data_IF_587714267499
#
_entry.id   IF_587714267499
#
_cell.length_a   1.000
_cell.length_b   1.000
_cell.length_c   1.000
_cell.angle_alpha   90.00
_cell.angle_beta   90.00
_cell.angle_gamma   90.00
#
_symmetry.space_group_name_H-M   'P 1'
#
loop_
_entity.id
_entity.type
_entity.pdbx_description
1 polymer ?
#
# COMPACT_ATOMS: atom_id res chain seq x y z
N UNK A 1 37.19 -7.81 -20.82
CA UNK A 1 36.43 -7.83 -20.13
C UNK A 1 35.93 -7.81 -19.53
N UNK A 2 35.58 -7.80 -19.33
CA UNK A 2 35.16 -7.96 -18.59
C UNK A 2 34.26 -7.89 -18.38
N UNK A 3 33.89 -7.95 -18.90
CA UNK A 3 32.78 -8.17 -18.44
C UNK A 3 32.62 -8.26 -16.90
N UNK A 4 32.30 -7.22 -17.06
CA UNK A 4 31.94 -8.02 -15.63
C UNK A 4 30.56 -8.08 -15.34
N UNK A 5 30.39 -8.57 -14.67
CA UNK A 5 29.64 -9.52 -14.48
C UNK A 5 28.63 -7.93 -14.28
N UNK A 6 27.74 -8.35 -14.63
CA UNK A 6 26.93 -6.81 -14.23
C UNK A 6 25.83 -7.62 -13.38
N UNK A 7 26.18 -6.90 -12.20
CA UNK A 7 25.33 -7.40 -11.03
C UNK A 7 24.85 -6.10 -11.26
N UNK A 8 24.20 -6.48 -12.06
CA UNK A 8 23.02 -5.32 -12.39
C UNK A 8 21.83 -5.06 -11.07
N UNK A 9 21.33 -4.09 -10.14
CA UNK A 9 19.83 -3.83 -9.63
C UNK A 9 19.08 -4.41 -10.58
N UNK A 10 18.06 -4.80 -10.36
CA UNK A 10 17.17 -5.71 -11.04
C UNK A 10 16.32 -4.21 -11.84
N UNK A 11 16.00 -4.18 -13.11
CA UNK A 11 15.52 -3.14 -13.82
C UNK A 11 14.14 -2.81 -13.26
N UNK A 12 13.60 -1.58 -13.47
CA UNK A 12 12.31 -0.71 -13.05
C UNK A 12 11.21 -1.85 -13.44
N UNK A 13 11.67 -2.47 -14.63
CA UNK A 13 10.36 -3.31 -14.86
C UNK A 13 10.51 -4.63 -13.90
N UNK A 14 11.63 -4.84 -13.85
CA UNK A 14 11.60 -6.23 -12.79
C UNK A 14 11.56 -5.85 -11.34
N UNK A 15 11.14 -4.31 -10.37
CA UNK A 15 11.13 -4.18 -9.39
C UNK A 15 9.55 -4.30 -9.60
N UNK A 16 9.23 -3.43 -10.69
CA UNK A 16 7.24 -3.22 -10.74
C UNK A 16 6.89 -4.53 -10.65
N UNK A 17 7.35 -5.46 -11.40
CA UNK A 17 6.68 -7.13 -11.08
C UNK A 17 6.73 -7.49 -10.48
N UNK A 18 8.30 -7.63 -9.82
CA UNK A 18 8.23 -8.57 -8.64
C UNK A 18 7.51 -8.02 -7.19
N UNK A 19 7.49 -6.80 -7.17
CA UNK A 19 6.36 -5.59 -6.05
C UNK A 19 5.10 -6.20 -6.04
N UNK A 20 4.12 -6.42 -7.63
CA UNK A 20 3.05 -6.89 -8.01
C UNK A 20 2.94 -7.78 -7.14
N UNK A 21 3.82 -8.91 -7.66
CA UNK A 21 3.67 -10.43 -7.40
C UNK A 21 3.64 -10.39 -6.09
N UNK A 22 4.33 -9.90 -5.26
CA UNK A 22 4.31 -9.82 -3.70
C UNK A 22 3.13 -9.06 -3.08
N UNK A 23 2.06 -8.39 -3.75
CA UNK A 23 1.18 -8.21 -3.11
C UNK A 23 0.27 -8.91 -3.63
N UNK A 24 0.27 -9.42 -5.09
CA UNK A 24 -1.06 -9.95 -4.95
C UNK A 24 -1.01 -11.12 -4.05
N UNK A 25 0.28 -11.78 -4.39
CA UNK A 25 0.40 -13.05 -3.02
C UNK A 25 -0.10 -13.01 -1.30
N UNK A 26 -0.01 -11.42 -1.31
CA UNK A 26 -0.69 -11.39 0.37
C UNK A 26 -1.63 -11.00 0.22
N UNK A 27 -2.64 -10.56 -0.95
CA UNK A 27 -3.95 -10.37 -1.40
C UNK A 27 -4.76 -11.80 -1.49
N UNK A 28 -4.33 -12.62 -1.90
CA UNK A 28 -4.90 -14.19 -2.03
C UNK A 28 -4.68 -14.73 -0.05
N UNK A 29 -3.85 -14.18 0.27
CA UNK A 29 -3.90 -14.94 1.87
C UNK A 29 -4.81 -14.29 2.71
N UNK A 30 -5.16 -12.96 2.36
CA UNK A 30 -5.79 -11.87 3.23
C UNK A 30 -7.32 -12.38 2.66
N UNK A 31 -7.81 -12.53 1.67
CA UNK A 31 -8.67 -11.41 0.56
C UNK A 31 -9.08 -10.20 1.01
N UNK A 32 -8.18 -9.82 0.69
CA UNK A 32 -8.38 -7.61 0.72
C UNK A 32 -8.66 -7.02 -0.37
N UNK A 33 -8.99 -6.03 -0.08
CA UNK A 33 -9.78 -5.55 -1.10
C UNK A 33 -8.60 -4.45 -1.91
N UNK A 34 -8.81 -4.85 -3.78
CA UNK A 34 -7.83 -3.97 -4.14
C UNK A 34 -8.41 -3.71 -5.54
N UNK A 35 -9.28 -2.98 -6.03
CA UNK A 35 -10.15 -2.22 -7.10
C UNK A 35 -9.17 -2.27 -8.06
N UNK A 36 -8.07 -1.36 -7.30
CA UNK A 36 -7.40 -0.43 -8.31
C UNK A 36 -5.78 -0.62 -7.62
N UNK A 37 -4.98 -1.26 -8.16
CA UNK A 37 -3.76 -1.76 -7.96
C UNK A 37 -2.43 -1.31 -9.17
N UNK A 38 -1.69 -0.14 -8.42
CA UNK A 38 -0.72 0.15 -9.59
C UNK A 38 0.54 0.09 -8.78
N UNK A 39 1.53 -0.90 -9.44
CA UNK A 39 2.84 -1.11 -8.95
C UNK A 39 3.78 -0.41 -9.43
N UNK A 40 4.81 0.11 -8.59
CA UNK A 40 6.01 0.79 -8.87
C UNK A 40 7.40 0.39 -8.54
N UNK A 41 8.30 1.03 -8.76
CA UNK A 41 9.67 0.05 -8.61
C UNK A 41 10.03 0.60 -6.73
N UNK A 42 9.25 1.28 -6.18
CA UNK A 42 9.52 1.97 -4.84
C UNK A 42 8.24 1.51 -4.10
N UNK A 43 7.08 0.93 -4.57
CA UNK A 43 6.09 0.78 -3.76
C UNK A 43 4.69 0.55 -4.72
N UNK A 44 3.57 -0.24 -4.07
CA UNK A 44 2.15 -0.70 -4.35
C UNK A 44 1.75 0.24 -4.12
N UNK A 45 0.88 1.41 -4.49
CA UNK A 45 -0.33 1.59 -4.86
C UNK A 45 -1.51 0.88 -4.98
N UNK A 46 -2.80 1.13 -4.02
CA UNK A 46 -3.63 0.36 -4.29
C UNK A 46 -5.20 1.40 -3.97
N UNK A 47 -5.81 1.41 -4.39
CA UNK A 47 -7.19 2.31 -4.10
C UNK A 47 -8.08 2.06 -3.81
N UNK A 48 -8.80 2.05 -3.09
CA UNK A 48 -10.05 1.54 -2.13
C UNK A 48 -11.46 2.13 -2.38
N UNK A 49 -12.82 1.80 -2.42
CA UNK A 49 -13.85 1.81 -2.44
C UNK A 49 -14.46 2.84 -1.16
N UNK A 50 -13.98 2.79 0.15
CA UNK A 50 -14.59 3.15 1.51
C UNK A 50 -13.66 2.72 2.62
N UNK A 51 -13.97 3.30 3.78
CA UNK A 51 -13.15 3.59 4.76
C UNK A 51 -13.26 2.33 5.01
N UNK A 52 -14.35 1.46 5.13
CA UNK A 52 -14.52 0.21 5.55
C UNK A 52 -13.06 -0.90 5.07
N UNK A 53 -12.98 -0.94 3.85
CA UNK A 53 -12.04 -1.06 2.91
C UNK A 53 -10.85 -0.64 3.40
N UNK A 54 -10.47 0.54 3.78
CA UNK A 54 -9.41 0.17 4.16
C UNK A 54 -9.35 0.15 6.04
N UNK A 55 -10.16 -0.14 6.61
CA UNK A 55 -9.68 -0.72 7.75
C UNK A 55 -9.35 -2.01 7.66
N UNK A 56 -10.14 -3.21 6.38
CA UNK A 56 -9.98 -4.28 6.70
C UNK A 56 -8.37 -4.26 6.54
N UNK A 57 -7.24 -3.22 5.98
CA UNK A 57 -6.19 -3.30 5.52
C UNK A 57 -5.65 -3.56 6.77
N UNK A 58 -6.20 -1.79 7.47
CA UNK A 58 -5.23 -1.77 8.50
C UNK A 58 -5.41 -2.96 9.91
N UNK A 59 -6.04 -3.63 9.86
CA UNK A 59 -6.66 -4.90 10.55
C UNK A 59 -6.01 -6.16 10.35
N UNK A 60 -5.37 -6.09 8.88
CA UNK A 60 -4.99 -7.25 8.10
C UNK A 60 -3.37 -6.98 8.54
N UNK A 61 -2.88 -5.74 8.40
CA UNK A 61 -1.54 -5.34 8.12
C UNK A 61 -1.13 -4.68 9.18
N UNK A 62 -1.52 -3.93 9.80
CA UNK A 62 -1.29 -2.62 10.62
C UNK A 62 -0.57 -1.58 10.04
N UNK A 63 0.01 -0.69 10.17
CA UNK A 63 0.52 0.37 9.68
C UNK A 63 0.27 1.68 10.33
N UNK A 64 0.43 3.07 9.68
CA UNK A 64 0.41 4.33 9.90
C UNK A 64 -0.83 5.51 8.93
N UNK A 65 -1.83 5.69 9.01
CA UNK A 65 -2.56 6.18 8.57
C UNK A 65 -2.37 7.76 8.20
N UNK A 66 -2.22 8.01 7.28
CA UNK A 66 -1.93 9.79 6.70
C UNK A 66 -3.20 10.65 6.04
N UNK A 67 -3.53 11.82 6.60
CA UNK A 67 -4.46 12.52 6.04
C UNK A 67 -3.96 13.60 5.60
N UNK A 68 -4.87 14.10 4.18
CA UNK A 68 -4.03 15.42 3.63
C UNK A 68 -5.49 15.60 2.91
N UNK A 69 -5.23 16.54 2.68
CA UNK A 69 -6.81 17.21 1.87
C UNK A 69 -6.97 16.95 -0.10
N UNK A 70 -7.40 16.56 -0.15
CA UNK A 70 -7.70 16.83 -1.57
C UNK A 70 -8.26 17.55 -2.45
N UNK A 71 -8.68 18.37 -1.96
CA UNK A 71 -9.11 19.16 -2.44
C UNK A 71 -10.91 19.13 -2.74
N UNK A 72 -11.72 20.38 -3.04
CA UNK A 72 -12.91 20.03 -2.99
C UNK A 72 -14.13 19.52 -2.20
N UNK A 73 -13.11 20.03 -0.76
CA UNK A 73 -13.94 19.05 0.36
C UNK A 73 -14.00 17.30 0.22
N UNK A 74 -12.37 17.28 0.12
CA UNK A 74 -12.33 15.63 0.07
C UNK A 74 -11.12 15.56 0.71
N UNK A 75 -10.55 14.96 1.71
CA UNK A 75 -9.82 14.18 2.26
C UNK A 75 -9.10 12.64 1.42
N UNK A 76 -7.70 13.10 1.52
CA UNK A 76 -7.45 11.67 0.69
C UNK A 76 -6.87 10.72 2.35
N UNK A 77 -7.37 9.54 2.64
CA UNK A 77 -6.85 9.52 3.76
C UNK A 77 -5.49 8.12 3.24
N UNK A 78 -5.16 7.94 3.65
CA UNK A 78 -3.74 7.15 3.13
C UNK A 78 -3.15 6.01 3.60
N UNK A 79 -3.36 4.75 4.22
CA UNK A 79 -2.58 3.76 4.90
C UNK A 79 -1.16 3.55 4.63
N UNK A 80 -0.11 3.60 5.26
CA UNK A 80 1.22 3.02 5.17
C UNK A 80 1.59 1.55 5.78
N UNK A 81 1.82 0.79 4.90
CA UNK A 81 1.58 -0.36 5.75
C UNK A 81 3.06 -1.46 4.38
N UNK A 82 3.20 -2.65 4.51
CA UNK A 82 4.48 -3.15 4.19
C UNK A 82 3.55 -4.49 3.55
N UNK A 83 4.32 -5.03 2.53
CA UNK A 83 3.73 -6.89 2.53
C UNK A 83 4.59 -7.90 4.06
N UNK A 84 4.51 -8.79 3.76
CA UNK A 84 5.11 -9.57 5.15
C UNK A 84 6.78 -9.89 4.88
N UNK A 85 7.70 -9.81 5.70
CA UNK A 85 8.54 -9.99 5.81
C UNK A 85 9.18 -10.86 4.25
N UNK A 86 10.02 -10.92 3.40
CA UNK A 86 10.10 -12.00 2.89
C UNK A 86 11.54 -12.86 3.75
N UNK A 87 11.84 -14.24 2.87
CA UNK A 87 13.28 -14.99 3.49
C UNK A 87 14.39 -13.99 3.52
N UNK A 88 14.04 -13.53 2.34
CA UNK A 88 15.49 -12.10 2.12
C UNK A 88 15.88 -10.92 3.30
N UNK A 89 14.87 -11.09 3.79
CA UNK A 89 14.33 -9.96 4.84
C UNK A 89 14.02 -8.61 4.42
N UNK A 90 13.51 -8.47 3.00
CA UNK A 90 12.92 -7.66 2.25
C UNK A 90 11.44 -7.53 2.39
N UNK A 91 10.87 -6.63 2.32
CA UNK A 91 9.16 -6.23 2.12
C UNK A 91 8.81 -5.13 1.58
N UNK A 92 7.80 -5.33 0.72
CA UNK A 92 7.44 -4.33 -0.19
C UNK A 92 6.20 -2.89 0.25
N UNK A 93 6.50 -1.88 0.06
CA UNK A 93 5.82 -0.73 0.78
C UNK A 93 4.13 -0.31 0.39
N UNK A 94 3.64 -1.01 0.91
CA UNK A 94 2.12 -1.04 0.24
C UNK A 94 1.41 0.82 0.60
N UNK A 95 0.67 1.00 -0.12
CA UNK A 95 -0.16 2.65 0.17
C UNK A 95 -1.48 2.47 -0.13
N UNK A 96 -2.52 2.27 0.56
CA UNK A 96 -3.84 2.32 0.45
C UNK A 96 -4.64 3.49 0.57
N UNK A 97 -5.21 3.91 -0.64
CA UNK A 97 -5.73 5.36 -0.42
C UNK A 97 -6.88 5.34 -0.88
N UNK A 98 -8.18 6.24 -0.15
CA UNK A 98 -9.28 6.34 -0.02
C UNK A 98 -9.57 7.62 -0.04
N UNK A 99 -10.49 8.10 -1.12
CA UNK A 99 -11.00 10.04 -0.88
C UNK A 99 -12.30 9.95 0.03
N UNK A 100 -12.23 10.75 1.13
CA UNK A 100 -13.40 10.67 2.27
C UNK A 100 -13.79 12.02 2.02
N UNK A 101 -15.30 12.12 1.96
CA UNK A 101 -15.85 13.43 2.54
C UNK A 101 -15.30 14.42 3.37
N UNK A 102 -14.84 15.14 3.82
CA UNK A 102 -14.52 16.27 4.71
C UNK A 102 -16.11 15.60 5.90
N UNK A 103 -16.17 15.76 7.39
CA UNK A 103 -17.12 15.66 7.77
C UNK A 103 -17.58 14.24 8.12
N UNK A 104 -17.30 12.98 7.04
CA UNK A 104 -17.36 11.88 7.66
C UNK A 104 -17.13 11.05 8.46
N UNK A 105 -17.74 10.22 8.95
CA UNK A 105 -17.29 9.61 9.83
C UNK A 105 -16.80 8.64 10.04
N UNK A 106 -15.64 8.62 10.72
CA UNK A 106 -14.30 7.91 11.03
C UNK A 106 -14.51 6.39 12.38
N UNK A 107 -14.41 5.35 11.79
CA UNK A 107 -13.93 4.11 12.78
C UNK A 107 -13.06 4.57 13.66
N UNK A 108 -13.51 4.46 15.46
CA UNK A 108 -12.30 4.44 16.25
C UNK A 108 -10.74 4.03 15.95
N UNK A 109 -10.85 2.79 15.61
CA UNK A 109 -9.41 2.16 15.04
C UNK A 109 -8.45 2.62 13.80
N UNK A 110 -9.40 2.74 12.93
CA UNK A 110 -8.79 3.89 11.99
C UNK A 110 -8.33 4.96 12.27
N UNK A 111 -9.30 6.20 12.96
CA UNK A 111 -9.01 7.42 13.44
C UNK A 111 -7.43 6.90 14.30
N UNK A 112 -7.18 6.22 15.32
CA UNK A 112 -6.47 5.84 16.18
C UNK A 112 -5.25 5.93 15.79
N UNK A 113 -5.50 5.51 14.14
CA UNK A 113 -3.84 4.92 13.14
C UNK A 113 -3.21 6.50 12.47
N UNK A 114 -3.85 7.11 12.77
CA UNK A 114 -3.75 8.39 12.56
C UNK A 114 -2.53 8.77 13.23
N UNK A 115 -1.20 9.56 12.53
CA UNK A 115 -0.15 9.70 12.99
C UNK A 115 -0.51 11.38 13.08
N UNK A 116 0.15 11.85 14.09
CA UNK A 116 -0.14 12.76 14.69
C UNK A 116 0.67 14.49 13.68
#
# INVERSE_FOLDING_TARGET
>A
VKAEPIVRPLSEFGLISDNRVAVEAMLDFHTLPAPTLISRADAVFVTVADLDDLGEWLRARGGIVHVSSAGDGLELWTLLTTTPTRADGSSVPVRVSVPVPMGESVMAYIRAAVAA
#
